data_IF_560649452299
#
_entry.id   IF_560649452299
#
_cell.length_a   1.000
_cell.length_b   1.000
_cell.length_c   1.000
_cell.angle_alpha   90.00
_cell.angle_beta   90.00
_cell.angle_gamma   90.00
#
_symmetry.space_group_name_H-M   'P 1'
#
loop_
_entity.id
_entity.type
_entity.pdbx_description
1 polymer ?
#
# COMPACT_ATOMS: atom_id res chain seq x y z
N UNK A 1 -13.33 17.97 0.58
CA UNK A 1 -11.80 17.30 -0.19
C UNK A 1 -11.77 16.19 -1.11
N UNK A 2 -12.25 15.14 -0.65
CA UNK A 2 -12.62 13.90 -1.13
C UNK A 2 -13.81 13.96 -2.40
N UNK A 3 -14.70 14.31 -1.76
CA UNK A 3 -15.63 14.58 -3.09
C UNK A 3 -15.23 15.50 -4.35
N UNK A 4 -14.31 16.28 -4.00
CA UNK A 4 -14.01 17.30 -5.39
C UNK A 4 -12.69 16.37 -6.28
N UNK A 5 -11.66 15.70 -5.28
CA UNK A 5 -10.24 14.75 -5.76
C UNK A 5 -11.48 13.95 -6.94
N UNK A 6 -12.52 13.23 -6.32
CA UNK A 6 -13.37 12.06 -7.14
C UNK A 6 -14.00 12.96 -7.94
N UNK A 7 -14.58 14.29 -8.21
CA UNK A 7 -15.20 14.97 -9.65
C UNK A 7 -13.72 15.40 -10.29
N UNK A 8 -12.39 15.41 -10.03
CA UNK A 8 -11.44 15.81 -11.02
C UNK A 8 -10.91 14.33 -11.43
N UNK A 9 -10.60 13.23 -10.46
CA UNK A 9 -10.57 11.65 -11.46
C UNK A 9 -12.01 11.76 -12.22
N UNK A 10 -13.21 11.78 -12.47
CA UNK A 10 -14.21 11.25 -12.98
C UNK A 10 -14.14 12.04 -14.83
N UNK A 11 -13.61 13.50 -14.44
CA UNK A 11 -13.00 14.66 -15.66
C UNK A 11 -11.72 14.22 -15.95
N UNK A 12 -10.67 13.44 -15.33
CA UNK A 12 -9.47 13.03 -15.79
C UNK A 12 -8.63 13.79 -15.68
N UNK A 13 -8.63 15.16 -14.66
CA UNK A 13 -7.76 15.88 -14.23
C UNK A 13 -7.41 15.75 -13.04
N UNK A 14 -7.06 14.40 -12.41
CA UNK A 14 -6.24 13.74 -11.00
C UNK A 14 -6.13 12.37 -11.91
N UNK A 15 -5.43 11.51 -11.26
CA UNK A 15 -5.33 9.84 -11.49
C UNK A 15 -5.50 9.18 -10.81
N UNK A 16 -6.21 9.34 -9.73
CA UNK A 16 -7.05 8.53 -8.60
C UNK A 16 -6.19 7.45 -7.92
N UNK A 17 -4.42 7.91 -7.27
CA UNK A 17 -3.75 7.13 -7.09
C UNK A 17 -4.23 6.27 -5.46
N UNK A 18 -4.39 5.44 -5.14
CA UNK A 18 -4.91 4.96 -3.79
C UNK A 18 -4.07 5.44 -3.00
N UNK A 19 -2.57 5.83 -2.89
CA UNK A 19 -2.30 6.79 -1.37
C UNK A 19 -2.88 8.42 -0.79
N UNK A 20 -3.07 8.99 -2.38
CA UNK A 20 -3.90 10.09 -2.23
C UNK A 20 -5.38 10.23 -2.17
N UNK A 21 -5.95 8.94 -2.24
CA UNK A 21 -7.39 8.78 -1.64
C UNK A 21 -7.65 8.88 -0.41
N UNK A 22 -6.71 7.82 0.12
CA UNK A 22 -6.53 7.63 1.01
C UNK A 22 -6.04 8.36 2.84
N UNK A 23 -5.05 9.31 1.78
CA UNK A 23 -4.84 10.57 2.38
C UNK A 23 -5.66 11.44 2.88
N UNK A 24 -6.57 12.04 1.96
CA UNK A 24 -7.99 12.69 1.65
C UNK A 24 -8.87 12.55 2.56
N UNK A 25 -9.60 11.37 2.45
CA UNK A 25 -10.13 10.61 3.37
C UNK A 25 -9.56 10.21 4.58
N UNK A 26 -8.54 9.75 5.08
CA UNK A 26 -8.11 9.67 6.46
C UNK A 26 -8.51 11.08 7.41
N UNK A 27 -7.59 12.01 6.62
CA UNK A 27 -7.78 13.48 6.99
C UNK A 27 -9.03 14.00 7.38
N UNK A 28 -9.84 13.37 6.45
CA UNK A 28 -11.15 14.14 6.43
C UNK A 28 -12.04 13.18 7.51
N UNK A 29 -11.96 12.07 8.34
CA UNK A 29 -12.28 11.80 9.36
C UNK A 29 -11.40 11.93 10.50
N UNK A 30 -10.67 12.75 10.63
CA UNK A 30 -10.00 13.47 12.34
C UNK A 30 -8.72 12.38 12.11
N UNK A 31 -8.27 11.68 11.44
CA UNK A 31 -6.94 10.98 11.72
C UNK A 31 -5.66 11.63 11.72
N UNK A 32 -4.66 11.75 12.90
CA UNK A 32 -3.84 12.11 12.56
C UNK A 32 -2.66 11.61 11.85
N UNK A 33 -1.36 12.29 11.26
CA UNK A 33 0.03 11.93 10.62
C UNK A 33 0.15 10.55 10.84
N UNK A 34 0.42 10.16 12.24
CA UNK A 34 0.64 8.88 12.75
C UNK A 34 0.20 7.46 12.80
N UNK A 35 -1.51 7.90 12.96
CA UNK A 35 -2.55 7.65 12.82
C UNK A 35 -2.33 6.92 11.37
N UNK A 36 -2.66 7.74 10.61
CA UNK A 36 -2.75 7.66 9.21
C UNK A 36 -1.42 6.52 8.67
N UNK A 37 -0.60 7.13 9.00
CA UNK A 37 0.91 6.22 8.53
C UNK A 37 1.17 5.05 9.03
N UNK A 38 0.72 4.70 10.50
CA UNK A 38 0.87 3.35 10.92
C UNK A 38 -0.96 2.48 10.38
N UNK A 39 -1.38 2.76 9.99
CA UNK A 39 -3.02 2.48 9.45
C UNK A 39 -2.56 1.93 8.01
N UNK A 40 -1.69 2.96 7.09
CA UNK A 40 -1.08 2.54 5.66
C UNK A 40 -0.41 1.12 5.89
N UNK A 41 0.84 1.23 7.03
CA UNK A 41 1.78 0.39 7.65
C UNK A 41 1.41 -1.15 7.19
N UNK A 42 0.03 -1.26 8.34
CA UNK A 42 -0.56 -1.79 8.61
C UNK A 42 -1.75 -2.81 7.45
N UNK A 43 -2.33 -1.62 6.30
CA UNK A 43 -2.90 -2.53 5.51
C UNK A 43 -2.10 -3.21 4.41
N UNK A 44 -1.16 -1.97 4.31
CA UNK A 44 -0.14 -2.85 3.41
C UNK A 44 0.68 -4.30 3.96
N UNK A 45 0.79 -4.92 5.17
CA UNK A 45 1.39 -5.73 5.78
C UNK A 45 0.26 -6.90 5.49
N UNK A 46 -1.22 -6.48 5.64
CA UNK A 46 -2.44 -7.39 6.05
C UNK A 46 -2.32 -7.87 4.70
N UNK A 47 -2.07 -6.70 3.66
CA UNK A 47 -2.66 -7.46 2.02
C UNK A 47 -1.78 -8.07 1.58
N UNK A 48 -0.37 -7.73 1.84
CA UNK A 48 0.66 -8.74 1.32
C UNK A 48 0.63 -9.94 1.96
N UNK A 49 0.51 -9.83 3.17
CA UNK A 49 0.49 -11.83 3.87
C UNK A 49 -0.87 -12.42 3.54
N UNK A 50 -1.68 -11.77 3.42
CA UNK A 50 -3.33 -12.41 2.95
C UNK A 50 -3.33 -12.78 1.53
N UNK A 51 -2.00 -12.09 0.58
CA UNK A 51 -2.23 -12.84 -0.52
C UNK A 51 -1.13 -13.98 -0.53
N UNK A 52 0.31 -14.05 0.04
CA UNK A 52 0.61 -15.18 0.50
C UNK A 52 0.05 -16.20 1.11
N UNK A 53 -1.06 -16.26 2.10
CA UNK A 53 -1.68 -17.42 2.17
C UNK A 53 -2.88 -18.21 1.25
N UNK A 54 -3.34 -16.85 0.51
CA UNK A 54 -4.19 -17.20 -1.09
C UNK A 54 -3.44 -18.01 -1.82
N UNK A 55 -2.43 -17.72 -1.62
CA UNK A 55 -1.03 -18.66 -2.82
C UNK A 55 -0.65 -19.93 -2.19
N UNK A 56 -1.32 -19.99 -0.88
CA UNK A 56 -0.73 -21.36 -0.48
C UNK A 56 0.91 -20.99 0.08
N UNK A 57 1.60 -20.32 0.24
CA UNK A 57 3.09 -20.15 0.20
C UNK A 57 3.35 -20.17 2.08
N UNK A 58 2.11 -19.84 2.95
CA UNK A 58 2.42 -19.47 4.23
C UNK A 58 1.20 -19.91 4.80
N UNK A 59 1.38 -20.20 5.99
CA UNK A 59 -0.23 -20.62 7.06
C UNK A 59 -0.08 -19.35 8.02
N UNK A 60 -1.93 -19.55 8.28
CA UNK A 60 -2.49 -18.54 9.58
C UNK A 60 -1.15 -17.67 10.15
N UNK A 61 -0.38 -18.88 10.87
CA UNK A 61 0.63 -18.67 12.20
C UNK A 61 1.21 -18.23 11.65
N UNK A 62 2.09 -18.52 10.20
CA UNK A 62 3.41 -17.72 9.81
C UNK A 62 3.36 -16.48 9.36
N UNK A 63 1.97 -16.45 8.88
CA UNK A 63 1.48 -14.90 8.86
C UNK A 63 1.34 -13.86 9.89
N UNK A 64 1.00 -14.55 10.93
CA UNK A 64 1.57 -13.58 11.85
C UNK A 64 2.57 -13.76 12.81
N UNK A 65 3.40 -14.41 12.32
CA UNK A 65 5.26 -14.66 12.79
C UNK A 65 5.76 -13.76 11.80
N UNK A 66 5.32 -13.20 10.64
CA UNK A 66 6.13 -12.54 9.67
C UNK A 66 5.33 -11.32 9.89
N UNK A 67 4.34 -10.65 10.28
CA UNK A 67 3.67 -9.30 11.14
C UNK A 67 4.63 -8.95 12.21
N UNK A 68 4.90 -9.74 13.39
CA UNK A 68 5.66 -9.64 14.55
C UNK A 68 7.12 -9.46 13.77
N UNK A 69 7.79 -10.19 12.94
CA UNK A 69 9.03 -9.88 12.83
C UNK A 69 9.62 -8.88 11.67
N UNK A 70 8.13 -8.07 10.96
CA UNK A 70 8.16 -7.02 10.34
C UNK A 70 7.96 -5.73 10.92
N UNK A 71 7.85 -6.13 12.73
CA UNK A 71 7.34 -4.62 13.60
C UNK A 71 8.65 -3.69 13.73
N UNK A 72 9.54 -4.27 14.00
CA UNK A 72 10.82 -2.96 14.12
C UNK A 72 11.50 -2.47 12.48
N UNK A 73 11.04 -3.15 11.49
CA UNK A 73 11.30 -2.57 10.23
C UNK A 73 10.22 -1.05 9.81
N UNK A 74 8.32 -1.95 10.34
CA UNK A 74 7.99 -1.09 10.33
C UNK A 74 7.85 0.54 11.06
N UNK A 75 8.57 0.10 12.51
CA UNK A 75 8.86 1.23 13.58
C UNK A 75 9.75 2.10 12.82
N UNK A 76 10.86 1.51 12.74
CA UNK A 76 11.62 2.53 11.91
C UNK A 76 11.23 3.39 10.29
N UNK A 77 10.14 2.54 9.74
CA UNK A 77 9.73 3.63 8.35
C UNK A 77 8.66 4.16 9.12
N UNK A 78 8.31 4.61 10.26
CA UNK A 78 7.35 5.43 10.40
C UNK A 78 8.10 6.28 11.37
N UNK A 79 9.15 6.52 12.00
CA UNK A 79 9.64 7.29 12.36
C UNK A 79 11.15 8.11 11.87
N UNK A 80 10.70 7.65 10.46
CA UNK A 80 11.71 8.21 9.13
C UNK A 80 10.94 9.78 8.96
N UNK A 81 11.80 10.88 8.69
CA UNK A 81 11.27 11.64 8.38
C UNK A 81 10.35 11.61 6.45
N UNK A 82 9.47 12.02 6.79
CA UNK A 82 8.27 12.55 5.33
C UNK A 82 9.41 13.10 3.96
N UNK A 83 9.40 12.54 2.77
CA UNK A 83 10.29 12.70 1.33
C UNK A 83 9.36 14.56 1.39
N UNK A 84 10.02 14.94 0.40
CA UNK A 84 9.28 16.05 -0.42
C UNK A 84 8.65 15.84 -1.00
N UNK A 85 7.44 16.48 -1.84
CA UNK A 85 6.39 16.07 -2.80
C UNK A 85 7.16 15.34 -4.03
N UNK A 86 8.24 16.30 -4.08
CA UNK A 86 8.77 16.28 -5.37
C UNK A 86 10.17 14.59 -5.17
N UNK A 87 10.38 14.39 -4.27
CA UNK A 87 11.21 13.04 -4.10
C UNK A 87 10.36 12.23 -4.22
N UNK A 88 8.48 12.22 -3.77
CA UNK A 88 8.19 10.88 -4.13
C UNK A 88 7.54 10.00 -5.06
N UNK A 89 8.14 8.52 -5.75
CA UNK A 89 7.74 8.23 -6.81
C UNK A 89 7.61 6.55 -6.48
N UNK A 90 7.19 5.45 -6.96
CA UNK A 90 6.83 4.42 -7.03
C UNK A 90 7.75 3.28 -7.33
N UNK A 91 8.69 4.12 -7.70
CA UNK A 91 9.90 3.35 -8.63
C UNK A 91 10.25 2.31 -7.63
N UNK A 92 10.41 0.77 -8.45
CA UNK A 92 10.98 -0.38 -7.36
C UNK A 92 11.34 -1.23 -7.79
N UNK A 93 12.16 -1.49 -8.61
CA UNK A 93 13.05 -2.24 -9.48
C UNK A 93 12.22 -3.70 -9.70
N UNK A 94 12.50 -4.78 -8.50
CA UNK A 94 12.38 -5.64 -8.43
C UNK A 94 10.59 -5.94 -8.33
N UNK A 95 10.10 -5.20 -7.83
CA UNK A 95 8.46 -5.06 -7.68
C UNK A 95 8.15 -5.00 -9.23
N UNK A 96 8.31 -3.78 -10.20
CA UNK A 96 8.64 -3.92 -11.23
C UNK A 96 8.80 -5.13 -12.44
N UNK A 97 9.52 -5.72 -11.88
CA UNK A 97 9.84 -6.95 -12.84
C UNK A 97 8.80 -7.97 -12.26
N UNK A 98 8.56 -7.95 -11.05
CA UNK A 98 7.38 -9.20 -10.90
C UNK A 98 6.13 -9.19 -11.42
N UNK A 99 5.62 -7.60 -11.61
CA UNK A 99 4.66 -7.29 -12.31
C UNK A 99 4.61 -7.08 -13.81
N UNK A 100 5.49 -7.13 -14.26
CA UNK A 100 5.84 -7.87 -15.74
C UNK A 100 5.81 -8.57 -16.46
N UNK A 101 6.11 -9.78 -15.58
CA UNK A 101 6.32 -11.30 -15.09
C UNK A 101 4.88 -11.90 -14.87
N UNK A 102 4.05 -11.34 -14.24
CA UNK A 102 2.83 -11.56 -13.39
C UNK A 102 1.61 -10.95 -14.95
N UNK A 103 1.76 -10.32 -15.70
CA UNK A 103 1.18 -10.00 -16.93
C UNK A 103 1.30 -11.39 -17.74
N UNK A 104 2.04 -11.58 -17.99
CA UNK A 104 2.27 -12.75 -18.70
C UNK A 104 2.45 -13.92 -18.34
N UNK A 105 1.87 -14.27 -17.20
CA UNK A 105 1.72 -15.27 -16.53
C UNK A 105 0.28 -16.34 -17.14
N UNK A 106 0.76 -17.56 -16.70
CA UNK A 106 -0.34 -18.66 -17.75
C UNK A 106 -1.63 -18.71 -16.69
N UNK A 107 -1.35 -18.82 -15.29
CA UNK A 107 -2.68 -18.61 -14.48
C UNK A 107 -2.13 -17.80 -13.51
N UNK A 108 -3.17 -16.75 -13.09
CA UNK A 108 -3.40 -15.78 -12.63
C UNK A 108 -4.39 -16.18 -10.87
N UNK A 109 -4.18 -15.47 -9.80
CA UNK A 109 -5.12 -15.65 -9.38
C UNK A 109 -5.36 -14.06 -8.87
N UNK A 110 -4.45 -13.26 -8.94
CA UNK A 110 -4.73 -11.76 -8.60
C UNK A 110 -4.69 -11.30 -10.47
N UNK A 111 -5.45 -10.11 -10.25
CA UNK A 111 -5.63 -9.52 -11.27
C UNK A 111 -4.15 -8.37 -12.18
N UNK A 112 -3.98 -8.25 -10.91
CA UNK A 112 -2.06 -7.31 -10.62
C UNK A 112 -1.24 -8.50 -10.32
#
# INVERSE_FOLDING_TARGET
AATDYQARVVRGAAHGHLPVVQGLVWAAVGLGEAEALALSAHACVTGLTGAALRLGLVGHVDAQAIRRDLAPAIERALAADLPPVEGLHAFTPLAEIAVMRHETAETRLFMT
#
